data_IF_178566774717
#
_entry.id   IF_178566774717
#
_cell.length_a   1.000
_cell.length_b   1.000
_cell.length_c   1.000
_cell.angle_alpha   90.00
_cell.angle_beta   90.00
_cell.angle_gamma   90.00
#
_symmetry.space_group_name_H-M   'P 1'
#
loop_
_entity.id
_entity.type
_entity.pdbx_description
1 polymer ?
#
# COMPACT_ATOMS: atom_id res chain seq x y z
N UNK A 1 22.51 -1.80 -13.95
CA UNK A 1 21.31 -0.93 -14.31
C UNK A 1 21.70 -0.37 -15.62
N UNK A 2 20.47 0.11 -17.00
CA UNK A 2 21.04 0.48 -18.04
C UNK A 2 20.87 1.93 -18.18
N UNK A 3 20.81 3.11 -19.10
CA UNK A 3 20.27 4.46 -19.44
C UNK A 3 19.18 3.90 -20.76
N UNK A 4 18.03 4.06 -20.55
CA UNK A 4 16.91 3.58 -21.71
C UNK A 4 15.48 3.96 -21.36
N UNK A 5 14.47 4.16 -22.86
CA UNK A 5 13.45 4.09 -22.63
C UNK A 5 12.66 3.02 -22.27
N UNK A 6 11.86 3.07 -21.74
CA UNK A 6 10.49 2.25 -20.18
C UNK A 6 9.21 2.31 -21.14
N UNK A 7 9.09 2.22 -22.19
CA UNK A 7 7.93 2.04 -23.39
C UNK A 7 6.38 1.11 -22.86
N UNK A 8 7.31 0.16 -22.15
CA UNK A 8 6.06 -1.19 -21.47
C UNK A 8 5.39 -0.28 -20.64
N UNK A 9 6.13 0.47 -19.76
CA UNK A 9 5.53 1.18 -18.77
C UNK A 9 5.09 2.86 -18.93
N UNK A 10 6.06 3.66 -19.33
CA UNK A 10 5.70 4.96 -19.88
C UNK A 10 4.88 5.10 -21.34
N UNK A 11 4.46 4.39 -21.98
CA UNK A 11 4.01 4.91 -23.14
C UNK A 11 4.68 5.51 -24.33
N UNK A 12 4.38 6.66 -24.42
CA UNK A 12 4.69 7.56 -25.78
C UNK A 12 5.57 8.34 -25.17
N UNK A 13 5.89 8.58 -23.81
CA UNK A 13 6.83 9.69 -23.19
C UNK A 13 8.06 9.18 -23.93
N UNK A 14 9.14 10.04 -24.65
CA UNK A 14 10.21 10.20 -24.66
C UNK A 14 11.77 10.63 -23.79
N UNK A 15 10.80 10.25 -22.71
CA UNK A 15 12.15 9.66 -21.51
C UNK A 15 12.73 8.63 -20.87
N UNK A 16 13.95 9.20 -20.56
CA UNK A 16 15.30 8.25 -20.62
C UNK A 16 15.29 7.62 -19.20
N UNK A 17 15.83 6.79 -19.01
CA UNK A 17 15.26 5.88 -16.89
C UNK A 17 16.67 5.24 -17.18
N UNK A 18 17.30 5.50 -15.64
CA UNK A 18 18.05 4.34 -15.46
C UNK A 18 17.21 2.93 -14.85
N UNK A 19 17.18 2.13 -15.00
CA UNK A 19 16.32 0.93 -15.07
C UNK A 19 17.30 -0.36 -14.64
N UNK A 20 17.03 -1.47 -14.54
CA UNK A 20 17.76 -2.98 -14.15
C UNK A 20 16.68 -3.66 -13.70
N UNK A 21 16.45 -5.04 -14.40
CA UNK A 21 15.60 -6.09 -13.65
C UNK A 21 16.18 -6.68 -12.40
N UNK A 22 15.05 -6.88 -11.49
CA UNK A 22 15.49 -7.33 -10.21
C UNK A 22 14.84 -8.62 -9.91
N UNK A 23 15.47 -9.45 -9.47
CA UNK A 23 14.32 -10.56 -8.88
C UNK A 23 13.91 -10.03 -7.73
N UNK A 24 12.31 -10.57 -7.29
CA UNK A 24 11.65 -10.13 -6.59
C UNK A 24 12.48 -10.87 -5.04
N UNK A 25 12.30 -9.56 -3.72
CA UNK A 25 13.08 -9.90 -2.62
C UNK A 25 12.27 -10.40 -1.40
N UNK A 26 12.38 -11.33 -1.31
CA UNK A 26 11.91 -11.74 0.20
C UNK A 26 11.84 -10.34 1.40
N UNK A 27 11.00 -10.20 1.16
CA UNK A 27 10.98 -8.99 2.39
C UNK A 27 9.61 -9.06 3.13
N UNK A 28 9.35 -8.56 4.83
CA UNK A 28 8.86 -8.89 5.84
C UNK A 28 7.21 -7.87 5.32
N UNK A 29 6.22 -8.66 5.10
CA UNK A 29 5.09 -8.47 4.35
C UNK A 29 4.70 -7.20 5.53
N UNK A 30 3.97 -6.24 5.79
CA UNK A 30 3.00 -5.51 6.16
C UNK A 30 2.10 -6.18 6.88
N UNK A 31 1.41 -5.99 8.27
CA UNK A 31 0.71 -6.68 8.81
C UNK A 31 -0.83 -6.16 9.14
N UNK A 32 -1.70 -6.93 8.39
CA UNK A 32 -3.33 -6.73 8.91
C UNK A 32 -3.67 -7.62 9.56
N UNK A 33 -4.28 -7.14 11.02
CA UNK A 33 -4.87 -8.48 11.69
C UNK A 33 -6.13 -8.10 12.62
N UNK A 34 -6.80 -8.43 12.19
CA UNK A 34 -8.40 -8.58 12.62
C UNK A 34 -8.24 -8.69 13.83
N UNK A 35 -8.84 -7.69 14.88
CA UNK A 35 -8.94 -7.34 16.87
C UNK A 35 -9.89 -7.49 16.48
N UNK A 36 -11.47 -7.25 15.99
CA UNK A 36 -12.71 -7.35 16.08
C UNK A 36 -13.36 -7.53 14.95
N UNK A 37 -14.58 -7.97 15.30
CA UNK A 37 -15.92 -7.85 14.18
C UNK A 37 -16.84 -7.87 14.93
N UNK A 38 -17.68 -7.35 14.25
CA UNK A 38 -19.39 -7.15 14.66
C UNK A 38 -20.03 -7.22 13.05
N UNK A 39 -21.46 -7.95 13.39
CA UNK A 39 -22.07 -7.79 11.87
C UNK A 39 -23.48 -7.85 12.47
N UNK A 40 -24.55 -6.30 11.91
CA UNK A 40 -25.76 -6.50 12.50
C UNK A 40 -26.64 -5.03 11.51
N UNK A 41 -27.52 -5.63 11.21
CA UNK A 41 -28.50 -4.79 10.65
C UNK A 41 -27.87 -4.45 8.62
N UNK A 42 -27.62 -5.42 8.37
CA UNK A 42 -27.02 -5.18 6.79
C UNK A 42 -25.25 -4.57 6.95
N UNK A 43 -25.17 -4.30 7.88
CA UNK A 43 -23.88 -3.99 8.09
C UNK A 43 -22.98 -4.96 8.65
N UNK A 44 -21.63 -4.91 8.22
CA UNK A 44 -19.97 -5.61 9.27
C UNK A 44 -19.41 -4.33 9.48
N UNK A 45 -18.71 -4.13 10.88
CA UNK A 45 -17.92 -3.30 11.61
C UNK A 45 -16.18 -4.33 12.22
N UNK A 46 -15.56 -3.71 11.22
CA UNK A 46 -13.99 -4.41 11.37
C UNK A 46 -13.04 -3.54 11.92
N UNK A 47 -12.89 -4.13 13.07
CA UNK A 47 -11.48 -3.38 13.45
C UNK A 47 -10.17 -4.09 13.45
N UNK A 48 -9.11 -3.38 12.55
CA UNK A 48 -7.92 -4.16 12.10
C UNK A 48 -6.78 -3.37 12.88
N UNK A 49 -5.68 -3.65 13.53
CA UNK A 49 -4.28 -3.69 13.75
C UNK A 49 -3.70 -3.70 12.56
N UNK A 50 -2.80 -2.29 11.84
CA UNK A 50 -2.19 -2.24 10.96
C UNK A 50 -0.48 -1.70 10.97
N UNK A 51 0.02 -2.02 10.61
CA UNK A 51 1.72 -2.49 11.08
C UNK A 51 2.30 -2.30 9.59
N UNK A 52 3.52 -1.00 9.85
CA UNK A 52 4.31 -1.85 8.55
C UNK A 52 5.64 -1.75 9.10
N UNK A 53 6.23 -3.12 9.44
CA UNK A 53 7.97 -3.72 10.31
C UNK A 53 8.95 -3.19 9.28
N UNK A 54 8.86 -2.57 8.23
CA UNK A 54 10.27 -2.09 7.05
C UNK A 54 10.11 -0.48 7.48
N UNK A 55 9.32 0.02 8.46
CA UNK A 55 9.31 1.60 8.12
C UNK A 55 9.44 2.82 7.23
N UNK A 56 8.06 1.77 6.51
CA UNK A 56 7.79 2.32 5.43
C UNK A 56 6.67 4.00 5.99
N UNK A 57 7.32 5.32 4.93
CA UNK A 57 6.97 6.05 4.95
C UNK A 57 5.01 6.80 4.54
N UNK A 58 4.71 5.91 3.61
CA UNK A 58 3.52 5.10 3.44
C UNK A 58 3.43 3.87 3.80
N UNK A 59 1.52 3.76 3.71
CA UNK A 59 0.91 2.69 3.77
C UNK A 59 -0.51 2.77 2.52
N UNK A 60 -1.30 1.93 2.33
CA UNK A 60 -2.20 1.84 1.60
C UNK A 60 -3.25 1.12 1.98
N UNK A 61 -4.43 1.00 2.84
CA UNK A 61 -5.44 0.06 3.04
C UNK A 61 -6.12 0.02 2.20
N UNK A 62 -6.80 -1.37 1.09
CA UNK A 62 -7.78 -1.50 0.16
C UNK A 62 -8.61 -2.46 0.84
N UNK A 63 -9.99 -1.90 0.47
CA UNK A 63 -11.09 -2.62 0.69
C UNK A 63 -11.81 -3.05 -0.95
N UNK A 64 -11.37 -3.96 -1.19
CA UNK A 64 -11.92 -4.79 -3.03
C UNK A 64 -13.12 -5.50 -2.81
N UNK A 65 -14.33 -4.89 -3.05
CA UNK A 65 -15.74 -5.21 -3.37
C UNK A 65 -16.56 -5.29 -2.53
N UNK A 66 -16.24 -3.86 -1.51
CA UNK A 66 -17.35 -4.18 -0.50
C UNK A 66 -16.97 -1.87 -0.49
N UNK A 67 -18.75 -2.07 -0.31
CA UNK A 67 -18.83 -0.07 -0.63
C UNK A 67 -18.81 -0.13 1.65
N UNK A 68 -17.75 0.96 1.56
CA UNK A 68 -17.54 1.38 2.95
C UNK A 68 -18.47 2.22 3.41
N UNK A 69 -19.23 2.41 4.16
CA UNK A 69 -20.02 3.64 5.45
C UNK A 69 -19.00 4.21 5.59
N UNK A 70 -18.49 3.90 6.89
CA UNK A 70 -17.71 4.96 7.71
C UNK A 70 -16.29 3.88 7.91
N UNK A 71 -15.42 5.07 8.74
CA UNK A 71 -13.99 4.62 8.96
C UNK A 71 -13.70 5.25 9.93
N UNK A 72 -12.48 4.87 10.85
CA UNK A 72 -11.91 5.63 11.80
C UNK A 72 -10.54 5.21 12.31
N UNK A 73 -9.87 5.74 12.19
CA UNK A 73 -8.14 5.58 12.67
C UNK A 73 -8.16 6.15 14.37
N UNK A 74 -7.30 5.23 14.52
CA UNK A 74 -7.78 5.16 15.95
C UNK A 74 -8.27 6.11 16.89
N UNK A 75 -9.44 5.35 16.43
CA UNK A 75 -10.98 6.47 16.91
C UNK A 75 -11.28 7.77 16.33
N UNK A 76 -10.62 8.33 15.88
CA UNK A 76 -10.89 9.54 14.59
C UNK A 76 -11.52 9.25 13.92
N UNK A 77 -12.72 9.76 13.34
CA UNK A 77 -13.94 9.73 12.37
C UNK A 77 -13.08 10.08 11.13
N UNK A 78 -12.85 9.43 10.08
CA UNK A 78 -12.31 9.85 8.17
C UNK A 78 -13.37 11.11 7.74
N UNK A 79 -12.89 11.92 6.72
CA UNK A 79 -13.41 12.72 6.49
C UNK A 79 -14.12 12.25 4.90
N UNK A 80 -15.33 12.06 4.66
CA UNK A 80 -16.21 11.79 3.23
C UNK A 80 -16.40 10.51 3.62
N UNK A 81 -17.67 10.32 2.56
CA UNK A 81 -18.37 9.21 2.43
C UNK A 81 -17.51 8.58 1.80
N UNK A 82 -17.65 6.81 2.63
CA UNK A 82 -16.47 5.64 2.12
C UNK A 82 -17.95 5.46 0.07
N UNK A 83 -16.57 5.66 -0.85
CA UNK A 83 -17.38 5.56 -2.25
C UNK A 83 -19.12 4.99 -2.53
N UNK A 84 -19.69 5.31 -3.62
CA UNK A 84 -20.45 4.65 -4.23
C UNK A 84 -19.62 3.49 -4.76
N UNK A 85 -18.71 3.80 -5.27
CA UNK A 85 -17.80 2.30 -5.97
C UNK A 85 -17.42 1.15 -4.37
N UNK A 86 -16.71 0.21 -5.37
CA UNK A 86 -16.52 -1.23 -4.67
C UNK A 86 -15.02 -1.06 -4.23
N UNK A 87 -14.19 -0.27 -4.76
CA UNK A 87 -12.97 -0.15 -4.89
C UNK A 87 -12.43 1.00 -3.93
N UNK A 88 -12.58 1.20 -2.35
CA UNK A 88 -11.94 2.05 -1.17
C UNK A 88 -10.86 1.76 -1.30
N UNK A 89 -10.05 2.78 -0.87
CA UNK A 89 -8.91 3.08 -0.19
C UNK A 89 -8.64 3.79 0.84
N UNK A 90 -7.78 3.07 2.08
CA UNK A 90 -7.37 4.53 2.90
C UNK A 90 -5.74 4.41 2.99
N UNK A 91 -4.91 6.15 2.68
CA UNK A 91 -3.71 6.50 2.76
C UNK A 91 -3.49 6.49 4.26
N UNK A 92 -2.46 5.99 4.56
CA UNK A 92 -1.64 6.08 5.82
C UNK A 92 -0.24 6.54 5.75
N UNK A 93 0.22 7.60 6.31
CA UNK A 93 1.19 8.54 6.45
C UNK A 93 2.52 7.20 7.69
N UNK A 94 3.28 7.06 7.67
CA UNK A 94 4.18 6.69 9.25
C UNK A 94 3.52 6.14 9.97
N UNK A 95 3.32 4.67 9.02
CA UNK A 95 2.68 3.87 9.49
C UNK A 95 3.70 2.87 10.84
N UNK A 96 3.51 2.80 12.12
CA UNK A 96 4.69 2.51 13.23
C UNK A 96 4.16 0.81 13.20
N UNK A 97 5.31 0.18 14.09
CA UNK A 97 5.58 -1.16 13.78
C UNK A 97 4.96 -1.87 14.88
N UNK A 98 4.17 -0.50 16.08
CA UNK A 98 3.28 -1.35 16.88
C UNK A 98 2.53 -1.63 16.31
N UNK A 99 1.99 -0.66 15.34
CA UNK A 99 0.37 -0.71 14.50
C UNK A 99 -0.33 0.15 15.09
N UNK A 100 -1.19 0.43 14.52
CA UNK A 100 -2.07 1.78 14.62
C UNK A 100 -3.95 1.05 14.27
N UNK A 101 -4.89 1.51 14.96
CA UNK A 101 -6.09 0.65 14.82
C UNK A 101 -6.90 1.27 13.89
N UNK A 102 -7.67 0.87 13.20
CA UNK A 102 -8.63 0.88 11.99
C UNK A 102 -9.90 0.47 12.37
N UNK A 103 -10.82 0.87 12.13
CA UNK A 103 -11.70 0.55 12.36
C UNK A 103 -13.16 0.89 11.01
N UNK A 104 -13.60 -0.12 10.24
CA UNK A 104 -14.19 0.22 9.52
C UNK A 104 -15.66 -0.20 9.31
N UNK A 105 -16.50 0.14 8.73
CA UNK A 105 -18.02 0.00 8.91
C UNK A 105 -18.04 -0.17 7.26
N UNK A 106 -18.73 -1.61 6.94
CA UNK A 106 -18.76 -1.45 5.50
C UNK A 106 -20.49 -2.35 4.91
N UNK A 107 -20.94 -2.19 4.26
CA UNK A 107 -22.34 -2.37 4.06
C UNK A 107 -22.37 -4.37 3.83
N UNK A 108 -22.62 -5.28 4.73
CA UNK A 108 -22.56 -6.53 4.62
C UNK A 108 -23.25 -7.65 3.15
N UNK A 109 -22.67 -7.12 1.80
CA UNK A 109 -23.19 -7.27 0.85
C UNK A 109 -22.65 -8.52 0.33
N UNK A 110 -21.44 -9.32 1.09
CA UNK A 110 -20.01 -10.21 0.65
C UNK A 110 -18.76 -10.22 1.19
N UNK A 111 -17.92 -10.75 0.68
CA UNK A 111 -17.07 -11.35 0.87
C UNK A 111 -16.12 -10.15 1.37
N UNK A 112 -15.28 -9.71 2.17
CA UNK A 112 -14.59 -8.69 2.23
C UNK A 112 -13.31 -8.76 1.59
N UNK A 113 -12.55 -8.12 0.79
CA UNK A 113 -11.18 -8.44 0.65
C UNK A 113 -10.15 -7.52 1.07
N UNK A 114 -9.06 -7.32 2.43
CA UNK A 114 -8.30 -6.30 2.68
C UNK A 114 -6.73 -6.77 1.65
N UNK A 115 -6.58 -5.74 0.99
CA UNK A 115 -4.73 -5.21 1.31
C UNK A 115 -4.03 -4.25 1.69
N UNK A 116 -3.49 -4.61 2.10
CA UNK A 116 -2.16 -3.42 3.08
C UNK A 116 -1.26 -3.70 2.18
N UNK A 117 -0.81 -2.46 1.61
CA UNK A 117 0.30 -2.09 0.65
C UNK A 117 1.23 -0.98 1.58
N UNK A 118 2.52 -1.34 1.78
CA UNK A 118 3.59 -0.45 2.51
C UNK A 118 5.33 0.04 1.28
N UNK A 119 5.26 1.37 1.21
CA UNK A 119 6.35 1.43 0.99
C UNK A 119 7.95 1.71 1.18
N UNK A 120 8.32 1.29 1.47
CA UNK A 120 9.92 2.17 1.74
C UNK A 120 10.98 2.86 0.38
N UNK A 121 11.20 3.94 0.27
CA UNK A 121 12.66 4.22 -0.48
C UNK A 121 13.34 3.44 -0.92
N UNK A 122 13.56 3.56 -2.12
CA UNK A 122 15.36 3.01 -2.79
C UNK A 122 14.68 1.52 -2.65
N UNK A 123 15.74 0.23 -3.07
CA UNK A 123 15.61 -1.08 -3.68
C UNK A 123 16.18 -1.48 -2.38
N UNK A 124 16.23 -3.25 -2.31
CA UNK A 124 16.18 -3.40 -1.00
C UNK A 124 18.23 -3.62 -1.49
N UNK A 125 19.12 -3.70 -0.31
CA UNK A 125 20.29 -4.06 -0.48
C UNK A 125 20.62 -4.97 -1.95
N UNK A 126 21.28 -4.93 -2.39
CA UNK A 126 21.87 -5.87 -3.11
C UNK A 126 20.57 -6.58 -4.22
N UNK A 127 19.87 -6.02 -4.40
CA UNK A 127 18.38 -5.73 -5.39
C UNK A 127 19.13 -5.75 -6.66
N UNK A 128 19.52 -4.98 -6.58
CA UNK A 128 20.45 -4.26 -8.46
C UNK A 128 21.94 -5.08 -8.48
N UNK A 129 22.06 -5.41 -10.04
CA UNK A 129 23.01 -5.34 -10.72
C UNK A 129 24.02 -4.92 -10.16
N UNK A 130 25.41 -4.89 -10.17
CA UNK A 130 26.73 -4.16 -10.17
C UNK A 130 26.50 -3.30 -12.05
N UNK A 131 26.84 -1.66 -11.57
CA UNK A 131 26.95 -0.52 -12.62
C UNK A 131 26.65 0.56 -12.41
N UNK A 132 27.30 1.59 -13.66
CA UNK A 132 27.39 2.60 -13.79
C UNK A 132 26.21 3.80 -13.87
N UNK A 133 25.11 3.12 -13.13
CA UNK A 133 23.66 3.93 -12.74
C UNK A 133 24.34 4.57 -11.11
N UNK A 134 23.25 5.78 -11.44
CA UNK A 134 23.70 6.46 -9.87
C UNK A 134 23.70 5.93 -8.80
N UNK A 135 24.55 6.13 -7.80
CA UNK A 135 24.05 5.36 -6.74
C UNK A 135 22.58 5.32 -5.78
N UNK A 136 22.21 4.12 -6.20
CA UNK A 136 20.91 4.01 -4.70
C UNK A 136 21.45 4.33 -3.44
N UNK A 137 20.48 4.60 -2.58
CA UNK A 137 19.12 4.97 -2.18
C UNK A 137 19.27 6.61 -2.23
N UNK A 138 20.10 7.36 -2.63
CA UNK A 138 20.09 8.61 -2.20
C UNK A 138 18.77 9.74 -2.34
N UNK A 139 17.97 9.62 -3.18
CA UNK A 139 17.11 10.37 -3.30
C UNK A 139 15.54 9.89 -2.85
N UNK A 140 15.13 10.15 -1.70
CA UNK A 140 14.09 9.61 -1.17
C UNK A 140 12.88 9.98 -2.39
N UNK A 141 12.16 9.28 -2.38
CA UNK A 141 10.90 8.49 -3.59
C UNK A 141 9.79 9.53 -2.99
N UNK A 142 9.22 10.67 -3.73
CA UNK A 142 8.50 11.40 -3.79
C UNK A 142 6.88 10.56 -3.67
N UNK A 143 6.15 11.12 -2.78
CA UNK A 143 5.21 10.31 -2.13
C UNK A 143 4.39 9.27 -3.25
N UNK A 144 3.18 8.41 -2.71
CA UNK A 144 2.59 7.46 -3.46
C UNK A 144 1.52 8.35 -4.25
N UNK A 145 2.05 8.50 -6.08
CA UNK A 145 1.36 9.69 -6.59
C UNK A 145 2.04 9.65 -8.38
N UNK A 146 1.75 10.67 -8.91
CA UNK A 146 2.40 10.75 -10.35
C UNK A 146 3.82 11.03 -10.65
N UNK A 147 4.50 10.93 -9.22
CA UNK A 147 5.74 11.09 -8.78
C UNK A 147 6.75 9.49 -8.60
N UNK A 148 5.85 8.45 -9.11
CA UNK A 148 6.03 7.27 -8.75
C UNK A 148 7.55 6.73 -9.73
N UNK A 149 8.03 7.88 -10.68
CA UNK A 149 9.34 7.63 -11.29
C UNK A 149 10.96 7.24 -10.11
N UNK A 150 10.72 7.00 -9.47
CA UNK A 150 12.01 6.91 -8.77
C UNK A 150 11.66 5.21 -7.68
N UNK A 151 13.26 5.19 -6.76
CA UNK A 151 13.45 3.56 -6.91
C UNK A 151 12.49 3.25 -5.28
N UNK A 152 11.80 2.64 -5.32
CA UNK A 152 10.67 2.19 -4.34
C UNK A 152 10.66 0.75 -4.19
N UNK A 153 10.58 0.36 -2.77
CA UNK A 153 10.04 -1.46 -2.64
C UNK A 153 8.49 -1.20 -2.02
N UNK A 154 7.87 -1.95 -3.10
CA UNK A 154 6.28 -2.04 -2.82
C UNK A 154 6.68 -3.36 -1.57
N UNK A 155 6.01 -4.05 -0.82
CA UNK A 155 5.45 -5.17 -0.44
C UNK A 155 4.09 -5.44 -0.16
N UNK A 156 2.48 -6.21 -0.26
CA UNK A 156 1.79 -5.85 -0.36
C UNK A 156 1.09 -7.36 0.34
N UNK A 157 0.50 -7.58 1.58
CA UNK A 157 -0.39 -8.59 2.20
C UNK A 157 -1.80 -8.62 1.87
N UNK A 158 -2.24 -9.64 1.29
CA UNK A 158 -3.80 -9.58 1.23
C UNK A 158 -4.41 -10.78 2.15
N UNK A 159 -5.77 -10.32 2.25
CA UNK A 159 -6.56 -11.66 3.49
C UNK A 159 -7.56 -11.21 3.14
N UNK A 160 -8.56 -12.48 2.63
CA UNK A 160 -10.33 -12.28 2.81
C UNK A 160 -10.72 -12.86 4.21
N UNK A 161 -11.40 -11.80 3.90
CA UNK A 161 -12.81 -11.93 5.63
C UNK A 161 -14.21 -12.67 5.42
N UNK A 162 -14.22 -14.12 5.56
CA UNK A 162 -15.83 -14.89 5.74
C UNK A 162 -16.59 -13.77 6.54
#
# INVERSE_FOLDING_TARGET
>A
PEHGPLPEFFGAEDHRYFHAETAPAELAAPAAVVTGADASAGRRTVTLCLASRRGAAEAVLFLDGARVLHYEVDGCPGEGRGGEDDDWSLWLYGLPAEGRTVTVTVADDGPLRLRLMDRTDGVPPGALPPGDGPPGPALPAPALGSGMLCNATWVSASTALA
#
